data_IF_453618244699
#
_entry.id   IF_453618244699
#
_cell.length_a   1.000
_cell.length_b   1.000
_cell.length_c   1.000
_cell.angle_alpha   90.00
_cell.angle_beta   90.00
_cell.angle_gamma   90.00
#
_symmetry.space_group_name_H-M   'P 1'
#
loop_
_entity.id
_entity.type
_entity.pdbx_description
1 polymer ?
#
# COMPACT_ATOMS: atom_id res chain seq x y z
N UNK A 1 -19.94 7.80 2.13
CA UNK A 1 -18.95 7.39 2.00
C UNK A 1 -18.64 6.44 1.58
N UNK A 2 -17.02 5.50 1.22
CA UNK A 2 -17.07 4.57 0.63
C UNK A 2 -15.29 4.25 1.06
N UNK A 3 -14.43 3.12 1.14
CA UNK A 3 -13.21 3.56 1.18
C UNK A 3 -12.60 3.71 0.02
N UNK A 4 -11.82 4.27 0.10
CA UNK A 4 -11.37 5.04 -1.46
C UNK A 4 -9.55 4.36 -1.13
N UNK A 5 -8.97 4.42 -2.53
CA UNK A 5 -7.43 4.37 -2.54
C UNK A 5 -7.62 5.01 -3.70
N UNK A 6 -6.47 6.04 -3.53
CA UNK A 6 -5.57 7.15 -4.81
C UNK A 6 -3.74 6.49 -4.37
N UNK A 7 -3.31 6.21 -5.75
CA UNK A 7 -1.78 5.97 -5.56
C UNK A 7 -1.52 5.90 -6.78
N UNK A 8 -0.14 6.00 -6.69
CA UNK A 8 1.11 6.18 -7.44
C UNK A 8 1.76 4.57 -7.50
N UNK A 9 2.21 3.64 -8.58
CA UNK A 9 3.12 2.75 -8.21
C UNK A 9 4.19 2.78 -9.64
N UNK A 10 5.02 1.90 -9.04
CA UNK A 10 5.68 1.27 -10.33
C UNK A 10 5.66 0.80 -11.41
N UNK A 11 3.72 0.35 -11.56
CA UNK A 11 3.08 -0.33 -12.93
C UNK A 11 2.81 1.40 -13.55
N UNK A 12 2.07 2.25 -12.88
CA UNK A 12 2.02 3.35 -13.37
C UNK A 12 2.42 4.50 -13.82
N UNK A 13 3.99 4.33 -12.77
CA UNK A 13 4.62 5.88 -13.12
C UNK A 13 6.10 5.35 -13.70
N UNK A 14 6.94 6.33 -13.70
CA UNK A 14 8.42 6.39 -14.21
C UNK A 14 8.92 6.73 -12.64
N UNK A 15 10.27 5.78 -12.68
CA UNK A 15 11.24 6.29 -11.51
C UNK A 15 11.26 7.79 -10.99
N UNK A 16 11.42 8.57 -11.89
CA UNK A 16 11.64 10.03 -11.87
C UNK A 16 10.13 10.65 -10.60
N UNK A 17 9.26 10.50 -11.14
CA UNK A 17 7.53 10.63 -10.71
C UNK A 17 7.79 10.04 -9.14
N UNK A 18 8.24 8.50 -9.17
CA UNK A 18 8.10 8.23 -7.55
C UNK A 18 9.17 8.66 -6.72
N UNK A 19 10.31 9.40 -7.62
CA UNK A 19 11.03 9.60 -6.66
C UNK A 19 10.41 11.29 -6.16
N UNK A 20 9.65 12.19 -6.66
CA UNK A 20 9.02 13.16 -6.73
C UNK A 20 8.02 13.08 -4.94
N UNK A 21 7.16 11.75 -5.29
CA UNK A 21 6.50 11.03 -4.36
C UNK A 21 7.20 10.46 -3.29
N UNK A 22 8.43 10.43 -3.15
CA UNK A 22 8.83 9.46 -2.30
C UNK A 22 9.31 10.14 -0.85
N UNK A 23 8.33 9.93 0.33
CA UNK A 23 8.25 10.71 1.77
C UNK A 23 8.93 9.79 2.88
N UNK A 24 9.85 10.49 3.46
CA UNK A 24 9.91 9.80 4.62
C UNK A 24 8.80 10.01 6.13
N UNK A 25 9.43 9.41 7.03
CA UNK A 25 8.70 9.33 8.15
C UNK A 25 8.14 11.20 8.35
N UNK A 26 9.02 12.41 8.69
CA UNK A 26 8.74 13.50 8.97
C UNK A 26 8.24 14.27 7.69
N UNK A 27 7.77 13.96 6.50
CA UNK A 27 7.29 14.40 5.86
C UNK A 27 5.59 13.46 5.73
N UNK A 28 5.83 12.70 5.81
CA UNK A 28 4.33 12.02 6.30
C UNK A 28 3.28 12.39 7.01
N UNK A 29 4.18 12.98 8.50
CA UNK A 29 3.99 13.72 9.55
C UNK A 29 3.39 14.74 9.48
N UNK A 30 4.36 15.69 8.81
CA UNK A 30 3.33 17.07 8.51
C UNK A 30 2.53 16.77 7.21
N UNK A 31 2.73 15.83 6.09
CA UNK A 31 1.02 16.01 5.39
C UNK A 31 -0.02 15.49 5.95
N UNK A 32 0.47 14.27 6.79
CA UNK A 32 -1.08 14.09 7.58
C UNK A 32 -1.69 15.17 8.45
N UNK A 33 -0.44 16.42 8.96
CA UNK A 33 -1.26 17.54 10.00
C UNK A 33 -1.67 18.34 9.16
N UNK A 34 -1.07 18.58 7.92
CA UNK A 34 -1.84 19.66 7.04
C UNK A 34 -2.76 19.55 6.55
N UNK A 35 -3.03 18.11 5.96
CA UNK A 35 -4.67 17.14 5.96
C UNK A 35 -5.98 17.51 6.78
N UNK A 36 -5.18 17.51 7.97
CA UNK A 36 -6.31 17.11 9.23
C UNK A 36 -6.52 19.48 9.53
N UNK A 37 -5.57 20.30 8.92
CA UNK A 37 -5.50 21.72 9.29
C UNK A 37 -6.30 22.03 8.62
N UNK A 38 -5.99 21.80 7.03
CA UNK A 38 -7.16 22.58 6.14
C UNK A 38 -8.66 21.86 5.93
N UNK A 39 -8.70 20.95 7.34
CA UNK A 39 -10.08 19.68 6.91
C UNK A 39 -10.67 19.17 5.91
N UNK A 40 -9.32 18.95 4.92
CA UNK A 40 -9.64 18.05 3.78
C UNK A 40 -9.62 16.70 4.09
N UNK A 41 -9.56 16.04 4.83
CA UNK A 41 -9.76 15.14 5.31
C UNK A 41 -9.71 14.84 6.74
N UNK A 42 -10.72 13.99 7.29
CA UNK A 42 -10.48 13.68 9.15
C UNK A 42 -10.19 12.55 9.09
N UNK A 43 -9.84 11.30 8.32
CA UNK A 43 -9.19 10.10 8.80
C UNK A 43 -8.11 9.90 7.38
N UNK A 44 -7.26 8.63 7.40
CA UNK A 44 -6.41 8.63 6.17
C UNK A 44 -5.30 7.89 6.67
N UNK A 45 -4.57 6.88 5.81
CA UNK A 45 -2.93 6.12 5.78
C UNK A 45 -2.01 6.59 4.53
N UNK A 46 -1.74 6.87 5.12
CA UNK A 46 -0.22 7.30 3.74
C UNK A 46 0.30 6.39 3.60
N UNK A 47 0.69 5.57 2.94
CA UNK A 47 1.43 4.76 2.50
C UNK A 47 2.68 4.98 1.75
N UNK A 48 4.15 5.60 1.93
CA UNK A 48 4.95 6.05 1.09
C UNK A 48 6.07 4.46 1.31
N UNK A 49 6.39 4.01 -0.07
CA UNK A 49 7.88 3.23 0.12
C UNK A 49 8.38 3.36 -1.64
N UNK A 50 9.29 2.77 -1.71
CA UNK A 50 10.42 2.87 -2.77
C UNK A 50 9.51 2.82 -4.17
N UNK A 51 8.34 1.62 -3.88
CA UNK A 51 7.97 1.25 -5.18
C UNK A 51 6.29 1.84 -5.18
N UNK A 52 5.66 2.30 -4.44
CA UNK A 52 4.00 3.59 -4.15
C UNK A 52 3.82 4.16 -3.48
N UNK A 53 3.32 5.20 -3.30
CA UNK A 53 3.20 6.16 -2.68
C UNK A 53 1.09 6.32 -2.66
N UNK A 54 0.73 6.04 -1.81
CA UNK A 54 -0.93 5.69 -1.39
C UNK A 54 -1.15 5.98 -0.54
N UNK A 55 -2.70 6.96 -0.56
CA UNK A 55 -3.40 7.30 0.48
C UNK A 55 -4.83 6.17 0.33
N UNK A 56 -5.28 5.96 1.44
CA UNK A 56 -6.02 5.33 1.58
C UNK A 56 -7.44 5.92 2.86
N UNK A 57 -8.55 6.28 2.31
CA UNK A 57 -9.00 7.15 3.58
C UNK A 57 -10.78 6.64 3.37
N UNK A 58 -11.71 6.42 4.43
CA UNK A 58 -12.84 6.22 4.21
C UNK A 58 -13.81 7.69 3.97
N UNK A 59 -13.81 7.98 2.71
CA UNK A 59 -14.38 9.43 2.20
C UNK A 59 -15.44 9.01 0.91
N UNK A 60 -15.97 10.52 0.67
CA UNK A 60 -16.71 10.54 -0.93
C UNK A 60 -15.42 10.56 -2.10
N UNK A 61 -15.84 10.04 -3.21
CA UNK A 61 -15.32 10.03 -4.63
C UNK A 61 -14.81 11.14 -4.77
N UNK A 62 -15.73 12.50 -4.78
CA UNK A 62 -15.63 13.54 -5.17
C UNK A 62 -14.01 14.43 -4.30
N UNK A 63 -14.06 13.31 -3.54
CA UNK A 63 -13.16 14.19 -1.93
C UNK A 63 -11.23 13.21 -2.44
N UNK A 64 -11.18 11.96 -2.85
CA UNK A 64 -10.71 11.30 -2.91
C UNK A 64 -9.37 12.26 -4.18
N UNK A 65 -10.27 12.32 -5.04
CA UNK A 65 -9.72 13.05 -6.35
C UNK A 65 -8.87 14.15 -6.20
N UNK A 66 -9.21 14.69 -4.96
CA UNK A 66 -8.53 16.06 -4.94
C UNK A 66 -7.05 15.79 -4.13
N UNK A 67 -7.14 14.56 -3.95
CA UNK A 67 -5.13 13.77 -2.83
C UNK A 67 -4.23 14.96 -3.77
N UNK A 68 -4.22 14.49 -4.76
CA UNK A 68 -2.77 14.86 -5.91
C UNK A 68 -2.19 15.71 -5.29
N UNK A 69 -3.10 16.58 -5.77
CA UNK A 69 -2.91 18.24 -5.57
C UNK A 69 -2.88 18.58 -4.05
N UNK A 70 -3.55 17.66 -3.07
CA UNK A 70 -2.98 18.44 -1.62
C UNK A 70 -1.64 17.44 -1.45
N UNK A 71 -1.07 16.49 -1.88
CA UNK A 71 -0.12 16.30 -1.83
C UNK A 71 1.12 16.70 -2.38
N UNK A 72 1.15 17.59 -3.63
CA UNK A 72 2.05 17.90 -4.43
C UNK A 72 2.35 19.31 -3.57
N UNK A 73 0.94 19.75 -3.45
CA UNK A 73 1.04 21.26 -2.58
C UNK A 73 1.74 21.08 -0.84
N UNK A 74 1.87 19.86 -0.60
CA UNK A 74 2.48 19.79 0.54
C UNK A 74 3.86 19.18 0.79
N UNK A 75 3.95 19.13 -0.78
CA UNK A 75 5.75 18.76 -1.06
C UNK A 75 6.09 20.12 -1.52
N UNK A 76 5.61 21.44 -1.75
CA UNK A 76 6.01 22.32 -2.20
C UNK A 76 6.46 21.96 -3.73
N UNK A 77 6.14 21.25 -4.53
CA UNK A 77 6.47 21.03 -5.95
C UNK A 77 5.43 21.74 -6.82
N UNK A 78 6.20 22.22 -7.61
CA UNK A 78 5.54 22.39 -9.03
C UNK A 78 5.16 21.22 -10.17
N UNK A 79 5.21 20.44 -9.85
CA UNK A 79 4.95 18.93 -10.31
C UNK A 79 3.42 18.41 -10.93
N UNK A 80 3.07 18.27 -12.18
CA UNK A 80 1.82 17.42 -12.18
C UNK A 80 1.36 16.47 -12.42
N UNK A 81 1.10 15.52 -11.64
CA UNK A 81 0.32 14.29 -12.57
C UNK A 81 0.02 14.17 -13.02
N UNK A 82 0.07 13.10 -14.60
CA UNK A 82 -0.78 12.77 -16.03
C UNK A 82 -2.17 12.13 -15.33
N UNK A 83 -3.07 11.97 -15.80
CA UNK A 83 -3.58 11.15 -15.68
C UNK A 83 -3.71 9.96 -15.53
N UNK A 84 -3.04 9.05 -16.46
CA UNK A 84 -2.11 7.79 -16.31
C UNK A 84 -1.36 7.42 -15.46
N UNK A 85 -0.70 8.28 -14.46
CA UNK A 85 -0.04 8.68 -13.66
C UNK A 85 -0.14 7.72 -12.61
N UNK A 86 -1.69 7.84 -11.95
CA UNK A 86 -2.41 7.58 -10.90
C UNK A 86 -3.47 6.58 -11.32
N UNK A 87 -3.67 5.92 -9.78
CA UNK A 87 -5.10 5.10 -9.94
C UNK A 87 -5.64 5.32 -8.64
N UNK A 88 -7.41 5.41 -9.07
CA UNK A 88 -8.44 5.36 -8.03
C UNK A 88 -8.94 3.83 -7.96
N UNK A 89 -8.94 3.39 -6.74
CA UNK A 89 -10.09 2.39 -6.37
C UNK A 89 -10.91 2.98 -5.42
N UNK A 90 -12.08 2.20 -5.72
CA UNK A 90 -13.32 2.28 -4.41
C UNK A 90 -13.90 1.18 -4.08
N UNK A 91 -14.25 1.63 -2.73
CA UNK A 91 -15.18 0.54 -2.39
C UNK A 91 -14.29 -1.20 -2.25
N UNK A 92 -15.11 -2.31 -2.63
CA UNK A 92 -14.22 -3.49 -2.94
C UNK A 92 -13.13 -3.52 -3.77
N UNK A 93 -12.95 -2.80 -4.65
CA UNK A 93 -11.92 -2.80 -5.64
C UNK A 93 -10.83 -2.08 -4.63
N UNK A 94 -10.85 -0.73 -4.10
CA UNK A 94 -9.47 -0.93 -2.91
C UNK A 94 -9.68 -1.12 -1.92
N UNK A 95 -10.42 -2.29 -1.01
CA UNK A 95 -10.09 -3.65 -0.65
C UNK A 95 -9.28 -4.64 -1.13
N UNK A 96 -9.88 -4.90 -2.23
CA UNK A 96 -8.85 -6.03 -3.11
C UNK A 96 -7.17 -5.58 -3.39
N UNK A 97 -6.89 -4.65 -3.71
CA UNK A 97 -6.10 -3.55 -4.11
C UNK A 97 -5.08 -3.59 -2.88
N UNK A 98 -6.03 -3.21 -1.54
CA UNK A 98 -5.02 -3.33 -0.51
C UNK A 98 -4.70 -4.62 0.35
N UNK A 99 -4.94 -5.80 -0.25
CA UNK A 99 -5.18 -7.15 -0.02
C UNK A 99 -3.80 -7.48 -0.72
N UNK A 100 -3.66 -7.51 -2.09
CA UNK A 100 -2.76 -7.39 -3.10
C UNK A 100 -1.72 -6.40 -2.78
N UNK A 101 -1.78 -5.62 -2.13
CA UNK A 101 -0.75 -4.92 -1.34
C UNK A 101 0.20 -5.44 -0.85
N UNK A 102 -0.88 -6.06 0.75
CA UNK A 102 -0.45 -6.29 2.01
C UNK A 102 0.48 -7.86 1.61
N UNK A 103 -0.09 -8.48 0.79
CA UNK A 103 0.24 -10.14 0.32
C UNK A 103 1.56 -9.95 -0.30
N UNK A 104 1.88 -8.73 -0.70
CA UNK A 104 2.97 -8.28 -2.03
C UNK A 104 2.92 -8.77 -3.17
N UNK A 105 1.54 -9.37 -3.65
CA UNK A 105 1.61 -9.90 -5.08
C UNK A 105 1.56 -8.66 -5.95
N UNK A 106 1.09 -7.38 -5.19
CA UNK A 106 1.19 -6.31 -6.22
C UNK A 106 2.64 -5.29 -5.96
N UNK A 107 3.98 -6.26 -5.50
CA UNK A 107 5.24 -5.83 -5.41
C UNK A 107 5.41 -6.18 -6.60
N UNK A 108 7.10 -5.50 -6.87
CA UNK A 108 7.67 -5.56 -7.94
C UNK A 108 8.30 -6.86 -7.46
N UNK A 109 8.74 -7.08 -6.31
CA UNK A 109 9.53 -8.27 -5.93
C UNK A 109 8.35 -8.79 -5.68
N UNK A 110 7.37 -10.03 -5.95
CA UNK A 110 6.26 -10.16 -6.12
C UNK A 110 6.51 -11.25 -4.37
N UNK A 111 5.49 -11.06 -3.68
CA UNK A 111 5.81 -11.62 -2.28
C UNK A 111 6.29 -11.41 -1.76
N UNK A 112 7.32 -10.00 -1.61
CA UNK A 112 8.04 -9.94 -0.44
C UNK A 112 7.30 -9.21 0.29
N UNK A 113 8.19 -9.73 1.86
CA UNK A 113 7.89 -9.63 3.16
C UNK A 113 8.40 -8.29 3.54
N UNK A 114 8.65 -7.10 2.81
CA UNK A 114 8.94 -6.02 3.38
C UNK A 114 7.46 -4.90 3.20
N UNK A 115 6.55 -4.98 2.54
CA UNK A 115 5.67 -4.30 2.10
C UNK A 115 4.41 -4.91 3.26
N UNK A 116 4.27 -6.14 3.55
CA UNK A 116 3.35 -6.13 4.89
C UNK A 116 3.78 -5.36 6.03
N UNK A 117 4.65 -5.64 6.83
CA UNK A 117 5.22 -4.43 7.43
C UNK A 117 5.13 -2.79 7.32
N UNK A 118 5.53 -2.51 6.09
CA UNK A 118 5.23 -0.73 5.71
C UNK A 118 4.12 -0.63 5.79
N UNK A 119 3.26 -1.35 5.66
CA UNK A 119 1.92 -1.09 5.25
C UNK A 119 1.19 -0.97 6.94
N UNK A 120 1.64 -2.29 7.58
CA UNK A 120 1.21 -1.94 8.97
C UNK A 120 2.04 -0.94 9.95
N UNK A 121 3.20 -0.20 9.49
CA UNK A 121 3.59 0.68 10.47
C UNK A 121 2.98 1.95 9.77
N UNK A 122 2.50 2.14 8.56
CA UNK A 122 1.73 3.34 8.15
C UNK A 122 0.06 3.42 9.02
N UNK A 123 -0.04 1.83 8.55
CA UNK A 123 -1.55 2.04 9.92
C UNK A 123 -1.29 2.91 11.22
N UNK A 124 -0.26 2.21 11.73
CA UNK A 124 -0.20 2.52 13.26
C UNK A 124 0.39 3.83 13.21
N UNK A 125 1.37 4.46 12.50
CA UNK A 125 1.37 6.08 12.17
C UNK A 125 0.57 6.55 12.17
N UNK A 126 -0.79 6.46 11.37
CA UNK A 126 -1.60 7.49 11.43
C UNK A 126 -2.67 7.26 12.40
N UNK A 127 -2.69 6.22 13.17
CA UNK A 127 -3.29 5.93 14.31
C UNK A 127 -2.58 7.07 15.73
N UNK A 128 -1.27 6.87 15.57
CA UNK A 128 -1.01 7.41 16.79
C UNK A 128 -1.10 8.94 16.33
N UNK A 129 -1.00 9.17 15.06
CA UNK A 129 -1.64 10.83 14.77
C UNK A 129 -2.61 11.18 14.85
N UNK A 130 -3.73 10.53 15.59
CA UNK A 130 -5.09 10.55 15.59
C UNK A 130 -5.93 10.75 14.30
N UNK A 131 -5.12 10.11 12.99
CA UNK A 131 -5.92 10.41 11.85
C UNK A 131 -6.27 9.18 11.50
N UNK A 132 -7.24 8.48 12.07
CA UNK A 132 -8.05 7.22 11.70
C UNK A 132 -9.94 7.60 12.20
N UNK A 133 -10.63 6.84 11.78
CA UNK A 133 -11.84 6.87 12.38
C UNK A 133 -11.99 5.33 12.46
N UNK A 134 -13.36 4.70 13.32
CA UNK A 134 -13.47 3.15 13.55
C UNK A 134 -13.22 2.69 11.85
N UNK A 135 -14.46 3.26 10.80
CA UNK A 135 -14.45 2.25 10.07
C UNK A 135 -13.21 1.87 9.03
N UNK A 136 -12.27 3.22 8.98
CA UNK A 136 -11.10 2.78 8.39
C UNK A 136 -10.01 2.14 9.52
N UNK A 137 -9.63 1.91 10.61
CA UNK A 137 -9.20 1.16 11.20
C UNK A 137 -9.42 -0.15 11.75
N UNK A 138 -11.41 -0.60 11.47
CA UNK A 138 -11.69 -1.29 11.35
C UNK A 138 -11.43 -2.35 9.74
N UNK A 139 -11.68 -1.61 8.35
CA UNK A 139 -10.83 -2.09 7.33
C UNK A 139 -9.17 -2.44 7.90
N UNK A 140 -8.62 -1.88 7.92
CA UNK A 140 -7.03 -1.84 8.15
C UNK A 140 -7.01 -3.16 8.99
N UNK A 141 -7.51 -3.21 9.74
CA UNK A 141 -7.30 -4.04 11.13
C UNK A 141 -7.85 -5.96 10.25
N UNK A 142 -8.82 -5.85 9.62
CA UNK A 142 -9.28 -6.90 8.96
C UNK A 142 -8.23 -7.51 7.77
N UNK A 143 -7.86 -6.14 7.05
CA UNK A 143 -6.94 -6.64 5.86
C UNK A 143 -5.68 -7.11 6.14
N UNK A 144 -5.03 -6.79 7.63
CA UNK A 144 -3.68 -6.99 8.40
C UNK A 144 -3.83 -8.51 8.57
N UNK A 145 -4.97 -9.20 9.39
CA UNK A 145 -5.64 -10.09 9.54
C UNK A 145 -5.84 -11.29 8.75
N UNK A 146 -6.25 -10.85 7.79
CA UNK A 146 -6.34 -11.48 6.26
C UNK A 146 -5.33 -11.75 5.49
N UNK A 147 -4.48 -10.61 5.35
CA UNK A 147 -3.17 -10.20 4.31
C UNK A 147 -1.98 -11.78 4.91
N UNK A 148 -2.24 -11.51 6.51
CA UNK A 148 -1.27 -12.83 6.84
C UNK A 148 -1.83 -14.14 6.94
N UNK A 149 -3.38 -14.36 6.78
CA UNK A 149 -3.39 -15.91 6.60
C UNK A 149 -3.33 -16.13 4.95
N UNK A 150 -3.31 -14.92 4.37
CA UNK A 150 -3.53 -15.55 2.32
C UNK A 150 -1.58 -15.79 2.67
N UNK A 151 -1.28 -14.72 3.30
CA UNK A 151 0.63 -15.47 2.71
C UNK A 151 0.71 -16.69 3.53
N UNK A 152 0.18 -17.03 4.01
CA UNK A 152 0.37 -18.35 4.96
C UNK A 152 -0.33 -19.66 4.31
N UNK A 153 -1.28 -19.39 3.58
CA UNK A 153 -2.12 -20.05 3.08
C UNK A 153 -1.62 -20.65 1.25
N UNK A 154 -1.36 -19.19 1.06
CA UNK A 154 -0.64 -19.18 -0.60
C UNK A 154 0.92 -19.83 -0.41
N UNK A 155 1.54 -20.17 0.55
CA UNK A 155 3.05 -20.02 0.67
C UNK A 155 4.25 -19.28 0.21
N UNK A 156 3.08 -17.81 0.19
CA UNK A 156 4.03 -16.96 -0.54
C UNK A 156 5.35 -15.97 0.95
N UNK A 157 5.31 -16.79 2.30
CA UNK A 157 6.76 -16.63 2.95
C UNK A 157 7.53 -17.85 2.80
N UNK A 158 7.24 -18.68 2.00
CA UNK A 158 8.30 -19.57 1.56
C UNK A 158 9.38 -19.19 0.71
N UNK A 159 10.60 -19.53 1.53
CA UNK A 159 11.76 -18.84 0.40
C UNK A 159 11.51 -17.21 -0.28
N UNK A 160 11.34 -16.37 0.77
CA UNK A 160 10.77 -15.00 0.64
C UNK A 160 12.08 -14.30 -0.49
N UNK A 161 11.66 -13.84 -1.89
CA UNK A 161 12.67 -13.00 -2.27
C UNK A 161 12.33 -11.78 -1.93
N UNK A 162 14.18 -11.49 -1.14
CA UNK A 162 13.75 -9.92 -0.82
C UNK A 162 14.64 -9.28 -1.34
N UNK A 163 15.21 -7.84 -1.77
CA UNK A 163 15.73 -7.08 -2.07
C UNK A 163 17.26 -7.59 -2.28
N UNK A 164 17.68 -7.81 -0.44
CA UNK A 164 18.90 -7.75 0.09
C UNK A 164 19.26 -9.29 -0.54
N UNK A 165 17.86 -10.28 -0.80
CA UNK A 165 18.82 -11.48 -1.35
C UNK A 165 19.26 -11.62 -2.80
N UNK A 166 18.45 -10.38 -3.17
CA UNK A 166 18.71 -11.09 -4.66
C UNK A 166 20.06 -9.76 -4.79
N UNK A 167 20.35 -8.96 -4.18
CA UNK A 167 21.76 -7.90 -4.19
C UNK A 167 22.88 -9.18 -3.65
N UNK A 168 22.78 -9.38 -2.08
CA UNK A 168 23.70 -10.63 -2.08
C UNK A 168 23.84 -11.73 -3.29
N UNK A 169 23.14 -12.33 -4.11
CA UNK A 169 23.71 -12.85 -4.66
C UNK A 169 24.12 -12.19 -6.12
N UNK A 170 23.85 -11.34 -6.36
CA UNK A 170 24.84 -10.29 -7.15
C UNK A 170 25.95 -9.79 -6.42
N UNK A 171 26.12 -10.40 -5.46
CA UNK A 171 27.60 -9.54 -5.01
C UNK A 171 28.46 -11.13 -5.47
N UNK A 172 29.39 -11.02 -6.09
CA UNK A 172 30.26 -12.33 -6.36
C UNK A 172 31.18 -12.55 -5.28
N UNK A 173 31.14 -14.41 -5.45
CA UNK A 173 32.32 -14.81 -4.22
C UNK A 173 33.54 -14.46 -3.88
N UNK A 174 33.92 -13.56 -4.74
CA UNK A 174 35.22 -13.42 -4.98
C UNK A 174 35.14 -12.06 -4.38
N UNK A 175 33.95 -11.07 -4.18
CA UNK A 175 34.39 -9.85 -3.39
C UNK A 175 34.85 -10.08 -2.03
N UNK A 176 35.87 -9.23 -2.30
CA UNK A 176 36.64 -9.27 -0.57
C UNK A 176 36.00 -7.59 0.23
N UNK A 177 35.72 -6.54 -0.24
CA UNK A 177 34.97 -5.65 0.58
C UNK A 177 33.87 -5.27 0.05
N UNK A 178 32.68 -4.75 0.75
CA UNK A 178 31.56 -4.26 0.99
C UNK A 178 31.22 -3.06 1.58
N UNK A 179 30.51 -1.81 0.88
CA UNK A 179 30.09 -1.00 1.75
C UNK A 179 28.78 -0.88 1.46
N UNK A 180 27.82 -0.95 2.85
CA UNK A 180 26.77 -0.68 2.93
C UNK A 180 26.01 0.59 3.43
N UNK A 181 25.19 1.40 2.46
CA UNK A 181 25.33 2.54 2.96
C UNK A 181 23.47 3.03 3.57
N UNK A 182 23.44 2.78 5.04
CA UNK A 182 22.03 2.71 5.42
C UNK A 182 21.93 1.63 5.92
N UNK A 183 21.30 1.81 7.68
CA UNK A 183 21.17 0.44 8.37
C UNK A 183 19.54 0.40 8.54
N UNK A 184 19.04 0.12 7.73
CA UNK A 184 17.56 -0.06 7.45
C UNK A 184 17.44 -1.61 7.17
N UNK A 185 16.18 -1.94 6.65
CA UNK A 185 15.70 -3.07 6.62
C UNK A 185 16.38 -3.87 5.99
N UNK A 186 16.79 -3.23 4.57
CA UNK A 186 17.72 -3.98 3.62
C UNK A 186 18.76 -4.21 3.67
N UNK A 187 19.74 -3.23 4.62
CA UNK A 187 20.93 -2.68 4.68
C UNK A 187 21.27 -3.92 5.84
N UNK A 188 20.30 -4.02 6.92
CA UNK A 188 20.29 -5.10 8.16
C UNK A 188 20.57 -6.08 7.54
N UNK A 189 19.47 -6.60 7.06
CA UNK A 189 19.52 -8.03 6.08
C UNK A 189 20.84 -8.55 5.59
N UNK A 190 21.27 -7.49 4.38
CA UNK A 190 22.16 -7.40 3.85
C UNK A 190 23.78 -8.17 4.85
N UNK A 191 23.90 -7.08 5.61
CA UNK A 191 24.90 -7.11 6.72
C UNK A 191 24.22 -8.22 7.26
N UNK A 192 23.92 -8.82 7.92
CA UNK A 192 23.98 -10.25 8.35
C UNK A 192 24.37 -11.36 7.13
N UNK A 193 23.80 -11.65 6.29
CA UNK A 193 24.22 -12.39 5.58
C UNK A 193 25.59 -12.20 4.50
N UNK A 194 25.98 -11.07 5.02
CA UNK A 194 27.53 -10.98 4.16
C UNK A 194 28.29 -11.39 5.20
N UNK A 195 28.18 -11.10 6.60
CA UNK A 195 28.89 -11.50 7.69
C UNK A 195 29.07 -13.32 7.36
N UNK A 196 27.69 -13.33 7.49
CA UNK A 196 27.65 -15.18 7.51
C UNK A 196 28.45 -15.72 6.67
N UNK A 197 28.94 -14.97 5.64
CA UNK A 197 29.87 -16.05 4.30
C UNK A 197 30.82 -14.98 4.75
N UNK A 198 31.19 -14.84 5.66
CA UNK A 198 32.34 -14.00 6.07
C UNK A 198 33.34 -12.86 4.71
N UNK A 199 33.02 -12.47 4.23
CA UNK A 199 32.96 -11.35 3.72
C UNK A 199 32.94 -10.27 4.41
N UNK A 200 33.80 -9.04 4.05
CA UNK A 200 34.37 -8.00 4.95
C UNK A 200 33.37 -6.31 4.29
N UNK A 201 32.72 -6.51 5.65
CA UNK A 201 31.72 -5.43 5.35
C UNK A 201 31.74 -4.66 6.18
N UNK A 202 31.29 -3.11 5.38
CA UNK A 202 31.51 -1.54 6.64
C UNK A 202 30.27 -1.31 6.20
N UNK A 203 29.78 -0.95 7.38
CA UNK A 203 28.18 -0.41 7.38
C UNK A 203 28.53 0.78 8.03
N UNK A 204 27.77 1.98 7.29
CA UNK A 204 27.92 3.69 7.28
C UNK A 204 26.18 3.77 7.41
N UNK A 205 26.06 4.56 8.38
CA UNK A 205 24.46 5.05 8.57
C UNK A 205 24.68 6.61 9.67
N UNK A 206 23.87 7.39 9.19
CA UNK A 206 23.61 8.28 10.05
C UNK A 206 23.80 9.02 11.77
N UNK A 207 23.05 7.73 12.20
CA UNK A 207 22.95 7.28 13.76
C UNK A 207 23.90 6.29 13.52
N UNK A 208 24.75 6.11 14.97
CA UNK A 208 25.25 5.32 15.24
C UNK A 208 24.19 3.88 15.33
N UNK A 209 24.27 2.58 15.29
CA UNK A 209 24.02 1.04 15.07
C UNK A 209 24.67 -0.11 15.23
N UNK A 210 24.37 -0.83 16.07
CA UNK A 210 24.90 -2.32 15.92
C UNK A 210 24.46 -3.09 14.93
N UNK A 211 24.63 -4.03 13.89
CA UNK A 211 24.29 -4.86 13.18
C UNK A 211 25.18 -5.93 12.89
N UNK A 212 24.75 -7.55 13.57
CA UNK A 212 25.74 -8.27 13.75
C UNK A 212 26.93 -8.45 14.58
N UNK A 213 26.95 -7.49 15.05
CA UNK A 213 28.22 -7.07 15.76
C UNK A 213 29.02 -6.10 14.94
N UNK A 214 28.60 -5.68 13.97
CA UNK A 214 29.40 -4.63 13.01
C UNK A 214 28.45 -3.44 13.93
N UNK A 215 29.42 -2.55 14.36
CA UNK A 215 29.14 -0.83 14.43
C UNK A 215 29.29 -0.04 13.10
N UNK A 216 28.09 1.04 13.03
CA UNK A 216 28.43 1.84 11.92
C UNK A 216 29.18 2.77 12.01
N UNK A 217 30.04 3.11 10.87
CA UNK A 217 30.45 4.29 10.91
C UNK A 217 29.55 5.31 10.35
N UNK A 218 29.73 6.73 11.13
CA UNK A 218 29.26 7.94 9.92
C UNK A 218 29.48 7.88 8.63
N UNK A 219 28.56 8.57 8.28
CA UNK A 219 28.72 8.88 6.63
C UNK A 219 29.89 9.87 6.37
N UNK A 220 30.53 10.67 6.82
CA UNK A 220 31.45 11.36 6.59
C UNK A 220 32.50 10.64 6.15
N UNK A 221 32.35 9.53 6.37
CA UNK A 221 34.09 8.75 6.48
C UNK A 221 33.91 7.91 5.36
N UNK A 222 32.78 7.61 4.70
CA UNK A 222 32.36 7.16 3.35
C UNK A 222 33.67 6.84 2.56
N UNK A 223 34.25 8.16 2.12
CA UNK A 223 35.23 8.37 0.74
C UNK A 223 36.51 7.70 1.55
N UNK A 224 36.98 7.59 2.68
CA UNK A 224 38.39 6.39 3.15
C UNK A 224 37.92 5.27 2.88
N UNK A 225 36.89 4.76 2.23
CA UNK A 225 36.30 3.30 1.99
C UNK A 225 36.32 3.24 1.06
N UNK A 226 35.93 3.77 0.12
CA UNK A 226 35.73 3.90 -1.33
C UNK A 226 36.71 3.16 -2.18
N UNK A 227 38.02 3.49 -2.07
CA UNK A 227 38.92 3.12 -3.04
C UNK A 227 39.07 2.10 -3.24
N UNK A 228 39.14 1.12 -2.62
CA UNK A 228 39.30 -0.64 -2.48
C UNK A 228 37.94 -1.39 -2.16
N UNK A 229 37.17 -0.71 -2.21
CA UNK A 229 35.70 -1.27 -2.61
C UNK A 229 35.38 -2.15 -3.75
N UNK A 230 35.00 -3.51 -4.14
CA UNK A 230 34.28 -3.92 -5.21
C UNK A 230 32.97 -3.79 -4.73
N UNK A 231 32.58 -3.67 -3.95
CA UNK A 231 30.46 -3.79 -4.23
C UNK A 231 30.55 -2.39 -3.20
N UNK A 232 29.44 -0.94 -3.93
CA UNK A 232 29.01 -0.32 -2.99
C UNK A 232 26.88 -0.30 -3.01
N UNK A 233 26.34 -0.97 -1.70
CA UNK A 233 25.34 -0.72 -1.70
C UNK A 233 24.72 0.39 -1.11
N UNK A 234 23.54 1.34 -2.13
CA UNK A 234 22.79 2.09 -1.09
C UNK A 234 21.63 1.73 -0.48
N UNK A 235 21.86 2.00 0.49
CA UNK A 235 19.62 1.58 1.04
C UNK A 235 19.64 2.27 2.17
N UNK A 236 20.05 3.66 1.99
CA UNK A 236 19.71 4.94 2.80
C UNK A 236 18.42 6.04 2.17
N UNK A 237 17.65 6.41 2.64
CA UNK A 237 16.81 7.58 1.93
C UNK A 237 17.12 8.55 2.47
N UNK A 238 17.87 9.55 1.49
CA UNK A 238 17.67 10.99 1.85
C UNK A 238 17.22 11.97 0.35
N UNK A 239 17.16 13.10 0.52
CA UNK A 239 16.71 14.07 -0.54
C UNK A 239 17.24 14.12 -1.28
N UNK A 240 18.59 14.14 -1.19
CA UNK A 240 19.83 14.95 -1.69
C UNK A 240 21.04 13.44 -2.14
N UNK A 241 21.30 13.42 -3.13
CA UNK A 241 22.68 12.40 -2.87
C UNK A 241 23.38 12.97 -2.75
N UNK A 242 24.45 11.68 -2.03
CA UNK A 242 25.61 11.99 -0.74
C UNK A 242 26.81 11.52 -1.17
N UNK A 243 26.33 10.97 -1.76
CA UNK A 243 27.68 9.94 -2.85
C UNK A 243 28.14 10.56 -4.27
N UNK A 244 29.01 11.27 -4.59
CA UNK A 244 29.41 11.94 -5.42
C UNK A 244 30.27 10.59 -6.64
N UNK A 245 29.91 10.29 -7.88
CA UNK A 245 30.54 9.79 -8.65
C UNK A 245 32.02 10.26 -9.10
N UNK A 246 32.28 11.39 -8.92
CA UNK A 246 34.09 12.18 -8.78
C UNK A 246 34.87 11.01 -7.66
N UNK A 247 33.88 10.78 -6.57
CA UNK A 247 34.89 9.90 -5.60
C UNK A 247 34.88 8.86 -5.85
N UNK A 248 34.18 7.87 -6.67
CA UNK A 248 34.67 6.85 -7.13
C UNK A 248 35.66 6.59 -8.37
N UNK A 249 35.84 7.61 -8.97
CA UNK A 249 36.59 7.28 -10.11
C UNK A 249 38.12 6.74 -9.65
N UNK A 250 38.59 6.87 -8.44
CA UNK A 250 39.76 6.65 -7.98
C UNK A 250 40.13 5.08 -6.90
N UNK A 251 38.91 4.81 -7.39
CA UNK A 251 38.96 3.13 -7.15
C UNK A 251 39.55 2.46 -8.07
N UNK A 252 40.51 1.51 -7.74
CA UNK A 252 41.16 0.53 -8.00
C UNK A 252 40.99 -0.85 -8.30
N UNK A 253 39.49 -0.86 -7.84
CA UNK A 253 38.88 -2.42 -8.18
C UNK A 253 38.07 -1.98 -9.39
N UNK A 254 37.43 -3.37 -10.02
CA UNK A 254 36.20 -3.15 -10.44
C UNK A 254 34.89 -2.64 -9.52
N UNK A 255 34.55 -1.57 -9.62
CA UNK A 255 33.32 -1.03 -8.64
C UNK A 255 31.91 -1.71 -9.53
N UNK A 256 31.14 -2.20 -8.12
CA UNK A 256 29.98 -2.28 -8.45
C UNK A 256 28.76 -2.01 -7.59
N UNK A 257 27.80 -0.54 -7.84
CA UNK A 257 27.29 0.32 -6.87
C UNK A 257 25.40 -0.38 -7.31
N UNK A 258 25.16 -0.42 -6.37
CA UNK A 258 23.69 -0.86 -6.12
C UNK A 258 23.03 0.04 -5.32
N UNK A 259 22.22 1.13 -6.36
CA UNK A 259 21.70 2.26 -5.55
C UNK A 259 20.30 1.50 -5.29
N UNK A 260 19.65 1.40 -4.02
CA UNK A 260 18.42 0.94 -4.01
C UNK A 260 17.58 2.16 -3.58
N UNK A 261 18.32 3.25 -3.30
CA UNK A 261 17.30 4.30 -2.67
C UNK A 261 16.61 5.26 -3.71
N UNK A 262 15.11 5.46 -2.80
CA UNK A 262 14.38 6.45 -3.57
C UNK A 262 14.24 7.82 -3.15
N UNK A 263 14.30 8.66 -3.06
CA UNK A 263 15.07 9.34 -4.52
C UNK A 263 16.60 8.58 -4.63
N UNK A 264 17.19 8.66 -5.55
CA UNK A 264 18.69 7.70 -6.16
C UNK A 264 19.70 8.78 -4.93
N UNK A 265 20.47 8.36 -4.67
CA UNK A 265 21.71 8.78 -3.30
C UNK A 265 23.16 9.08 -4.53
N UNK A 266 23.05 8.58 -5.61
CA UNK A 266 24.23 8.67 -5.98
C UNK A 266 24.40 9.34 -7.35
N UNK A 267 24.78 10.70 -7.24
CA UNK A 267 25.08 11.44 -8.22
C UNK A 267 24.84 10.72 -9.78
N UNK A 268 24.46 11.20 -10.63
CA UNK A 268 24.57 11.47 -11.58
C UNK A 268 25.52 11.87 -12.23
N UNK A 269 26.43 11.14 -13.38
CA UNK A 269 27.56 11.78 -13.93
C UNK A 269 27.29 11.46 -15.66
N UNK A 270 27.55 12.11 -16.48
CA UNK A 270 27.30 12.13 -17.61
C UNK A 270 28.94 11.66 -18.05
N UNK A 271 30.16 11.04 -17.32
CA UNK A 271 30.75 10.32 -17.20
C UNK A 271 30.68 8.91 -17.11
N UNK A 272 31.17 7.84 -18.79
CA UNK A 272 31.42 6.37 -17.96
C UNK A 272 32.22 6.07 -17.83
N UNK A 273 32.34 5.88 -16.45
CA UNK A 273 33.64 5.21 -15.71
C UNK A 273 33.47 3.40 -16.32
N UNK A 274 35.01 3.35 -17.16
CA UNK A 274 35.05 1.21 -17.44
C UNK A 274 34.91 0.35 -16.68
N UNK A 275 35.26 0.92 -15.54
CA UNK A 275 35.46 -0.02 -14.15
C UNK A 275 34.02 0.18 -13.48
N UNK A 276 33.51 0.96 -13.50
CA UNK A 276 31.92 1.54 -12.63
C UNK A 276 30.91 0.86 -13.10
N UNK A 277 30.43 -0.11 -12.07
CA UNK A 277 28.49 -0.40 -13.20
C UNK A 277 27.51 -0.40 -12.14
N UNK A 278 26.53 0.32 -12.34
CA UNK A 278 25.21 1.10 -11.47
C UNK A 278 24.20 0.33 -12.17
N UNK A 279 23.69 -0.49 -11.00
CA UNK A 279 22.57 -1.67 -11.12
C UNK A 279 21.90 -0.38 -10.22
N UNK A 280 20.59 0.05 -10.63
CA UNK A 280 19.52 0.41 -10.28
C UNK A 280 18.36 -0.50 -9.49
N UNK A 281 17.42 0.14 -8.69
CA UNK A 281 16.35 -0.80 -8.48
C UNK A 281 15.77 -1.78 -9.41
N UNK A 282 15.04 -0.66 -9.89
CA UNK A 282 14.32 -1.20 -11.45
C UNK A 282 15.02 -1.70 -12.18
N UNK A 283 16.32 -1.62 -12.79
CA UNK A 283 17.08 -2.89 -13.18
C UNK A 283 17.11 -4.58 -12.34
N UNK A 284 17.20 -4.27 -10.98
CA UNK A 284 17.40 -5.29 -10.86
C UNK A 284 16.29 -5.73 -9.68
N UNK A 285 14.98 -5.08 -10.17
CA UNK A 285 13.44 -5.62 -10.23
C UNK A 285 13.21 -6.48 -11.36
N UNK A 286 14.08 -6.49 -12.46
CA UNK A 286 13.43 -6.62 -13.83
C UNK A 286 14.18 -7.40 -14.16
N UNK A 287 15.14 -7.67 -13.01
CA UNK A 287 16.12 -9.10 -12.94
C UNK A 287 15.32 -10.21 -12.30
N UNK A 288 14.96 -9.84 -11.34
CA UNK A 288 13.65 -10.90 -10.48
C UNK A 288 12.75 -10.81 -10.87
N UNK A 289 11.94 -10.40 -11.74
CA UNK A 289 10.95 -10.79 -12.46
C UNK A 289 10.78 -11.97 -13.90
N UNK A 290 12.23 -11.94 -14.20
CA UNK A 290 12.45 -13.16 -15.03
C UNK A 290 12.84 -14.37 -14.47
N UNK A 291 13.49 -14.37 -12.94
CA UNK A 291 13.65 -15.18 -12.00
C UNK A 291 12.44 -16.12 -11.51
N UNK A 292 11.31 -15.17 -11.33
CA UNK A 292 9.74 -15.63 -10.55
C UNK A 292 8.76 -16.56 -11.61
N UNK A 293 9.52 -16.95 -12.45
CA UNK A 293 8.36 -18.19 -13.50
C UNK A 293 7.97 -19.49 -12.18
N UNK A 294 8.94 -19.44 -11.27
CA UNK A 294 9.10 -20.83 -10.40
C UNK A 294 7.95 -20.00 -9.13
N UNK A 295 7.50 -18.70 -9.18
CA UNK A 295 6.00 -18.17 -8.24
C UNK A 295 4.88 -18.01 -8.80
N UNK A 296 4.80 -18.40 -10.12
CA UNK A 296 3.36 -18.65 -10.69
C UNK A 296 2.84 -19.10 -10.05
N UNK A 297 2.33 -20.21 -9.73
CA UNK A 297 1.52 -20.86 -9.07
C UNK A 297 0.92 -20.74 -7.33
N UNK A 298 2.22 -20.00 -6.42
CA UNK A 298 1.70 -19.35 -5.25
C UNK A 298 0.98 -17.93 -5.61
N UNK A 299 1.34 -17.12 -6.67
CA UNK A 299 0.87 -15.74 -7.04
C UNK A 299 -1.12 -16.11 -7.35
N UNK A 300 -1.14 -16.98 -8.15
CA UNK A 300 -2.36 -17.65 -9.07
C UNK A 300 -3.11 -18.24 -7.92
N UNK A 301 -2.75 -18.85 -6.79
CA UNK A 301 -3.30 -19.03 -5.96
C UNK A 301 -3.79 -18.33 -4.69
N UNK A 302 -2.79 -17.42 -4.23
CA UNK A 302 -3.23 -16.23 -3.31
C UNK A 302 -4.18 -14.67 -4.38
N UNK A 303 -4.15 -14.79 -5.73
CA UNK A 303 -5.24 -14.26 -6.30
C UNK A 303 -6.64 -14.91 -6.81
N UNK A 304 -6.61 -16.07 -6.30
CA UNK A 304 -8.11 -16.92 -6.38
C UNK A 304 -8.13 -16.59 -4.90
N UNK A 305 -7.82 -16.84 -3.55
CA UNK A 305 -8.04 -16.91 -2.39
C UNK A 305 -8.37 -15.49 -2.32
N UNK A 306 -8.20 -14.69 -2.99
CA UNK A 306 -8.08 -12.82 -2.67
C UNK A 306 -9.55 -13.12 -3.48
N UNK A 307 -9.76 -13.73 -4.28
CA UNK A 307 -11.08 -13.23 -5.28
C UNK A 307 -12.65 -14.14 -4.58
N UNK A 308 -12.03 -15.48 -4.16
CA UNK A 308 -13.30 -16.09 -3.42
C UNK A 308 -13.31 -15.28 -2.21
N UNK A 309 -12.97 -14.92 -1.21
CA UNK A 309 -12.97 -13.83 0.00
C UNK A 309 -13.76 -12.82 -0.96
N UNK A 310 -13.47 -12.33 -1.47
CA UNK A 310 -14.08 -10.43 -2.06
C UNK A 310 -15.67 -11.33 -2.77
N UNK A 311 -15.91 -12.49 -3.57
CA UNK A 311 -17.16 -13.21 -3.73
C UNK A 311 -17.85 -13.57 -2.14
N UNK A 312 -17.42 -14.14 -1.33
CA UNK A 312 -18.08 -14.29 0.00
C UNK A 312 -18.26 -13.10 0.42
N UNK A 313 -17.59 -12.06 0.28
CA UNK A 313 -18.18 -10.77 0.93
C UNK A 313 -19.23 -10.09 0.36
N UNK A 314 -19.19 -10.11 -0.69
CA UNK A 314 -20.65 -9.58 -1.88
C UNK A 314 -21.82 -10.37 -1.18
N UNK A 315 -21.44 -11.80 -1.59
CA UNK A 315 -22.60 -13.21 -0.88
C UNK A 315 -23.12 -12.65 0.58
N UNK A 316 -22.49 -12.10 1.75
CA UNK A 316 -23.04 -12.01 2.97
C UNK A 316 -23.90 -10.58 2.83
N UNK A 317 -23.40 -9.79 2.12
CA UNK A 317 -23.90 -7.95 2.30
C UNK A 317 -24.73 -8.03 1.35
N UNK A 318 -25.68 -8.88 0.42
CA UNK A 318 -26.37 -8.95 -0.43
C UNK A 318 -27.37 -9.54 0.63
N UNK A 319 -27.06 -10.92 1.65
CA UNK A 319 -28.12 -11.47 2.08
C UNK A 319 -28.47 -10.91 3.36
N UNK A 320 -27.75 -10.20 3.86
CA UNK A 320 -28.47 -9.12 4.95
C UNK A 320 -29.05 -8.12 4.44
N UNK A 321 -28.74 -7.48 3.19
CA UNK A 321 -29.88 -6.53 2.63
C UNK A 321 -31.10 -6.80 2.08
N UNK A 322 -31.20 -8.32 1.78
CA UNK A 322 -32.02 -9.38 1.42
C UNK A 322 -32.68 -9.43 2.97
N UNK A 323 -32.16 -9.45 4.43
CA UNK A 323 -32.77 -10.13 5.56
C UNK A 323 -33.45 -9.16 6.23
N UNK A 324 -32.64 -7.65 6.09
CA UNK A 324 -33.60 -6.22 6.43
C UNK A 324 -34.63 -6.03 5.57
N UNK A 325 -34.60 -6.19 4.52
CA UNK A 325 -35.79 -5.96 3.17
C UNK A 325 -36.91 -6.81 3.86
N UNK A 326 -36.33 -7.96 4.20
CA UNK A 326 -37.74 -8.90 4.57
C UNK A 326 -38.18 -8.45 5.78
N UNK A 327 -37.38 -8.27 6.76
CA UNK A 327 -37.92 -7.28 8.15
C UNK A 327 -38.70 -6.45 7.82
N UNK A 328 -38.39 -4.89 7.12
CA UNK A 328 -38.77 -4.05 7.10
C UNK A 328 -40.74 -4.02 6.31
N UNK A 329 -40.71 -5.00 5.26
CA UNK A 329 -41.57 -5.56 4.80
C UNK A 329 -42.45 -6.62 5.46
N UNK A 330 -42.17 -7.40 6.58
CA UNK A 330 -42.94 -7.95 7.50
C UNK A 330 -43.22 -7.06 8.87
N UNK A 331 -42.70 -5.99 9.23
CA UNK A 331 -43.21 -4.63 10.11
C UNK A 331 -44.56 -4.15 9.35
N UNK A 332 -44.42 -3.51 7.79
CA UNK A 332 -45.33 -2.81 7.42
C UNK A 332 -46.57 -3.79 7.21
N UNK A 333 -46.86 -5.04 6.93
CA UNK A 333 -47.94 -6.16 6.82
C UNK A 333 -48.05 -6.03 8.22
N UNK A 334 -47.53 -6.07 9.64
CA UNK A 334 -48.02 -6.49 10.85
C UNK A 334 -48.71 -4.96 11.05
N UNK A 335 -48.14 -3.87 10.46
CA UNK A 335 -48.91 -2.26 10.86
C UNK A 335 -50.21 -2.29 10.13
N UNK A 336 -50.09 -2.63 8.86
CA UNK A 336 -51.63 -2.84 8.28
C UNK A 336 -52.77 -3.38 8.49
N UNK A 337 -52.34 -4.70 9.36
CA UNK A 337 -53.03 -5.92 9.77
C UNK A 337 -53.91 -5.30 11.14
N UNK A 338 -53.23 -4.90 11.55
CA UNK A 338 -53.21 -4.04 13.24
C UNK A 338 -54.55 -2.77 13.08
N UNK A 339 -54.23 -1.95 11.64
CA UNK A 339 -55.11 -0.84 11.59
C UNK A 339 -56.07 -1.42 10.95
N UNK A 340 -56.54 -3.06 10.57
CA UNK A 340 -57.74 -3.59 9.67
C UNK A 340 -58.20 -4.04 10.39
N UNK A 341 -57.35 -4.42 12.11
CA UNK A 341 -58.36 -4.94 13.02
C UNK A 341 -58.81 -3.78 13.76
N UNK A 342 -58.77 -2.41 14.05
CA UNK A 342 -59.39 -1.53 14.57
C UNK A 342 -60.14 -0.81 13.71
N UNK A 343 -60.48 -1.08 12.53
CA UNK A 343 -61.14 -0.75 11.37
C UNK A 343 -62.69 -1.75 11.65
N UNK A 344 -62.55 -2.82 12.00
CA UNK A 344 -63.18 -4.48 12.43
C UNK A 344 -63.90 -3.86 13.20
N UNK A 345 -63.14 -3.32 14.40
CA UNK A 345 -63.52 -2.89 15.72
C UNK A 345 -64.82 -1.89 16.01
N UNK A 346 -64.52 -1.00 14.53
CA UNK A 346 -65.28 0.47 14.55
C UNK A 346 -66.50 0.85 13.66
N UNK A 347 -66.90 -0.98 13.29
CA UNK A 347 -67.93 -1.08 12.49
C UNK A 347 -67.65 -1.41 11.49
N UNK A 348 -66.41 -0.68 10.95
CA UNK A 348 -66.40 -1.12 9.37
C UNK A 348 -67.09 -2.78 8.92
N UNK A 349 -67.34 -2.77 7.45
CA UNK A 349 -67.82 -3.68 6.85
C UNK A 349 -66.03 -4.44 6.32
N UNK A 350 -66.40 -6.25 6.26
CA UNK A 350 -65.41 -6.50 5.79
C UNK A 350 -64.60 -6.16 4.55
N UNK A 351 -65.56 -6.20 3.29
CA UNK A 351 -65.63 -5.47 2.52
C UNK A 351 -64.29 -4.15 1.92
N UNK A 352 -64.98 -3.32 2.95
CA UNK A 352 -64.36 -1.81 3.34
C UNK A 352 -62.93 -1.90 3.77
N UNK A 353 -62.97 -2.84 4.85
CA UNK A 353 -61.81 -3.26 5.46
C UNK A 353 -60.77 -3.78 4.36
N UNK A 354 -60.87 -4.82 3.37
CA UNK A 354 -60.26 -5.22 2.54
C UNK A 354 -59.41 -4.76 1.58
N UNK A 355 -60.64 -3.47 1.00
CA UNK A 355 -60.52 -2.81 -0.20
C UNK A 355 -59.10 -1.85 0.92
N UNK A 356 -59.23 -1.12 2.14
CA UNK A 356 -58.52 -0.19 2.61
C UNK A 356 -57.08 -1.33 3.16
N UNK A 357 -56.79 -2.41 3.17
CA UNK A 357 -55.77 -3.22 3.79
C UNK A 357 -55.03 -3.32 2.44
N UNK A 358 -55.61 -3.35 1.10
CA UNK A 358 -55.25 -3.39 -0.12
C UNK A 358 -54.61 -2.51 -0.83
N UNK A 359 -55.37 -1.09 -0.01
CA UNK A 359 -54.85 0.12 -0.72
C UNK A 359 -53.54 0.65 0.08
N UNK A 360 -53.61 0.08 1.39
CA UNK A 360 -52.94 0.72 2.17
C UNK A 360 -51.53 -0.08 2.35
N UNK A 361 -51.04 -1.67 1.38
CA UNK A 361 -50.04 -2.38 1.19
C UNK A 361 -49.50 -1.98 -0.09
N UNK A 362 -50.44 -1.97 -1.00
CA UNK A 362 -49.87 -1.63 -2.28
C UNK A 362 -49.19 -0.10 -1.93
N UNK A 363 -49.95 1.08 -1.35
CA UNK A 363 -49.05 2.28 -1.18
C UNK A 363 -47.92 2.51 -0.65
N UNK A 364 -47.67 1.99 0.21
CA UNK A 364 -46.64 1.48 1.32
C UNK A 364 -45.48 0.66 0.73
N UNK A 365 -45.91 -0.07 0.18
CA UNK A 365 -45.04 -1.06 -1.00
C UNK A 365 -44.76 -0.43 -1.92
N UNK A 366 -45.48 0.61 -2.99
CA UNK A 366 -44.90 1.22 -3.70
C UNK A 366 -44.13 2.36 -3.09
N UNK A 367 -44.54 2.99 -2.41
CA UNK A 367 -43.43 4.17 -1.44
C UNK A 367 -42.20 3.74 -1.23
N UNK A 368 -42.04 2.73 -0.47
CA UNK A 368 -40.97 1.87 0.22
C UNK A 368 -40.07 0.81 -0.69
N UNK A 369 -41.07 0.24 -1.45
CA UNK A 369 -39.95 -0.19 -3.17
C UNK A 369 -39.37 0.65 -4.00
N UNK A 370 -39.68 1.97 -3.78
CA UNK A 370 -39.72 3.11 -4.83
C UNK A 370 -38.62 3.81 -4.16
N UNK A 371 -38.72 4.27 -2.93
CA UNK A 371 -37.40 4.59 -1.81
C UNK A 371 -36.32 3.64 -1.61
N UNK A 372 -36.67 2.64 -1.67
CA UNK A 372 -35.29 0.96 -1.66
C UNK A 372 -34.54 1.26 -3.15
N UNK A 373 -35.51 1.06 -4.18
CA UNK A 373 -34.70 1.09 -5.86
C UNK A 373 -34.04 2.68 -5.61
N UNK A 374 -34.25 3.59 -5.51
CA UNK A 374 -33.43 5.04 -5.31
C UNK A 374 -32.17 5.03 -4.75
N UNK A 375 -32.35 4.34 -3.06
CA UNK A 375 -31.12 4.14 -2.70
C UNK A 375 -30.31 3.12 -3.24
N UNK A 376 -30.87 2.41 -3.96
CA UNK A 376 -30.44 1.11 -4.66
C UNK A 376 -29.49 1.67 -5.82
N UNK A 377 -30.09 2.83 -6.57
CA UNK A 377 -29.96 3.06 -7.61
C UNK A 377 -29.00 4.15 -7.36
N UNK A 378 -28.92 4.84 -6.08
CA UNK A 378 -27.95 5.82 -5.54
C UNK A 378 -26.56 5.28 -5.36
N UNK A 379 -27.03 4.04 -4.61
CA UNK A 379 -25.76 2.93 -4.08
C UNK A 379 -24.94 2.16 -5.43
N UNK A 380 -25.33 2.02 -6.63
CA UNK A 380 -24.99 1.45 -7.75
C UNK A 380 -24.68 2.42 -8.41
N UNK A 381 -24.62 3.81 -8.82
CA UNK A 381 -24.18 5.06 -9.21
C UNK A 381 -22.92 5.56 -8.44
N UNK A 382 -22.25 4.78 -7.54
CA UNK A 382 -21.28 5.29 -6.69
C UNK A 382 -20.08 4.33 -6.93
#
# INVERSE_FOLDING_TARGET
MDFQCWGISHKSTSLEVREKFALNKEEIDKTIASLKLRGAFNNGILLSTCNRTEFYSFCQRAQIKKIDKLLIDSLNSNFALRKNDQYLFSGQDAFIHLLKVMTGIDSMIVGEPDIFGQAKKSFLNSKSLGFLNSELEGIFTGAIKLSKSLRTEAKLSKNPVSIASVVFDEITADSQKVLIIGAGDVGKALTIRLVKKKIKVYVFNRTKKKIADIETNPLSEIKKYTLDADNIVIAASSKKPFLKFENLERNKNKLKIFDLAIPRNLQESTNVHPNISIVSLDELSTKIAKNLEGRKTEVSKAETLISEFAALKNKKASDVKQKNLRGKLSEIKKVALENAEKNIQRGMSQREVIKKLADEINAKDSYQISKIIEEISRSTRR
#
